data_IF_253144023879
#
_entry.id   IF_253144023879
#
_cell.length_a   1.000
_cell.length_b   1.000
_cell.length_c   1.000
_cell.angle_alpha   90.00
_cell.angle_beta   90.00
_cell.angle_gamma   90.00
#
_symmetry.space_group_name_H-M   'P 1'
#
loop_
_entity.id
_entity.type
_entity.pdbx_description
1 polymer ?
#
# COMPACT_ATOMS: atom_id res chain seq x y z
N UNK A 1 -28.21 -25.64 -8.31
CA UNK A 1 -27.21 -24.51 -8.16
C UNK A 1 -26.51 -25.17 -9.83
N UNK A 2 -26.95 -24.17 -11.38
CA UNK A 2 -26.32 -24.50 -12.37
C UNK A 2 -25.13 -24.21 -12.83
N UNK A 3 -24.69 -24.98 -13.27
CA UNK A 3 -22.77 -24.80 -13.59
C UNK A 3 -22.55 -23.59 -13.93
N UNK A 4 -23.14 -22.63 -14.58
CA UNK A 4 -22.79 -21.34 -15.19
C UNK A 4 -22.57 -20.44 -14.22
N UNK A 5 -23.73 -20.54 -12.82
CA UNK A 5 -23.60 -20.04 -12.01
C UNK A 5 -22.18 -19.75 -11.56
N UNK A 6 -22.16 -21.69 -10.97
CA UNK A 6 -20.99 -21.35 -9.91
C UNK A 6 -19.41 -20.86 -10.51
N UNK A 7 -19.15 -20.97 -12.23
CA UNK A 7 -18.40 -20.79 -12.93
C UNK A 7 -18.36 -18.97 -12.75
N UNK A 8 -19.01 -18.42 -12.43
CA UNK A 8 -19.63 -16.73 -12.42
C UNK A 8 -18.85 -16.31 -10.64
N UNK A 9 -19.66 -17.75 -9.67
CA UNK A 9 -19.27 -17.62 -8.40
C UNK A 9 -17.77 -17.72 -8.26
N UNK A 10 -16.70 -18.52 -8.65
CA UNK A 10 -15.39 -18.84 -8.89
C UNK A 10 -14.62 -17.88 -9.50
N UNK A 11 -15.46 -17.17 -10.52
CA UNK A 11 -14.52 -16.23 -11.35
C UNK A 11 -14.76 -14.87 -10.21
N UNK A 12 -15.84 -14.33 -9.78
CA UNK A 12 -15.95 -13.53 -8.87
C UNK A 12 -15.13 -13.34 -7.32
N UNK A 13 -14.87 -14.59 -7.06
CA UNK A 13 -13.93 -14.96 -5.91
C UNK A 13 -12.58 -14.66 -6.53
N UNK A 14 -12.30 -15.03 -7.38
CA UNK A 14 -10.88 -14.96 -7.33
C UNK A 14 -10.61 -13.77 -8.30
N UNK A 15 -11.17 -12.51 -8.58
CA UNK A 15 -11.44 -11.41 -8.99
C UNK A 15 -10.74 -11.00 -7.88
N UNK A 16 -11.43 -10.53 -6.81
CA UNK A 16 -11.97 -10.09 -5.55
C UNK A 16 -10.59 -10.26 -4.84
N UNK A 17 -10.21 -11.57 -4.33
CA UNK A 17 -9.52 -11.72 -3.67
C UNK A 17 -7.89 -12.23 -4.57
N UNK A 18 -7.97 -12.02 -5.73
CA UNK A 18 -6.87 -12.19 -6.68
C UNK A 18 -6.39 -10.35 -6.61
N UNK A 19 -7.18 -9.75 -6.94
CA UNK A 19 -6.93 -8.08 -7.37
C UNK A 19 -6.48 -7.60 -5.69
N UNK A 20 -7.39 -8.08 -4.39
CA UNK A 20 -6.72 -7.35 -2.93
C UNK A 20 -5.47 -8.36 -2.64
N UNK A 21 -5.01 -9.36 -3.05
CA UNK A 21 -3.62 -9.95 -2.74
C UNK A 21 -2.57 -9.41 -3.67
N UNK A 22 -2.75 -9.17 -4.55
CA UNK A 22 -1.73 -8.71 -5.66
C UNK A 22 -1.61 -7.02 -5.39
N UNK A 23 -2.49 -6.37 -5.19
CA UNK A 23 -2.85 -4.67 -4.28
C UNK A 23 -1.90 -4.57 -3.18
N UNK A 24 -1.80 -5.91 -2.37
CA UNK A 24 -1.70 -5.29 -1.25
C UNK A 24 0.33 -6.05 -1.29
N UNK A 25 0.08 -6.48 -1.81
CA UNK A 25 1.76 -7.10 -2.65
C UNK A 25 2.60 -5.69 -3.02
N UNK A 26 1.83 -5.20 -3.81
CA UNK A 26 2.75 -4.15 -4.97
C UNK A 26 2.94 -2.89 -3.85
N UNK A 27 1.55 -2.66 -2.55
CA UNK A 27 2.14 -1.35 -1.85
C UNK A 27 2.88 -2.34 -0.91
N UNK A 28 3.44 -3.53 -0.27
CA UNK A 28 4.14 -3.97 0.48
C UNK A 28 5.73 -3.80 0.32
N UNK A 29 5.52 -3.89 -1.18
CA UNK A 29 7.28 -3.66 -1.79
C UNK A 29 7.56 -2.68 -1.68
N UNK A 30 6.89 -1.78 -1.88
CA UNK A 30 6.49 0.17 -2.06
C UNK A 30 7.23 0.82 -0.78
N UNK A 31 8.46 1.24 -0.18
CA UNK A 31 9.32 1.61 0.76
C UNK A 31 8.72 3.24 1.16
N UNK A 32 7.93 3.72 2.08
CA UNK A 32 7.48 4.75 2.02
C UNK A 32 8.52 6.10 1.99
N UNK A 33 9.95 5.91 2.54
CA UNK A 33 10.69 6.41 2.80
C UNK A 33 12.00 6.40 1.38
N UNK A 34 11.29 5.98 0.53
CA UNK A 34 12.26 5.98 -0.98
C UNK A 34 11.49 6.28 -2.21
N UNK A 35 10.03 6.18 -1.12
CA UNK A 35 8.69 6.66 -2.56
C UNK A 35 7.70 7.70 -2.40
N UNK A 36 7.05 8.30 -3.23
CA UNK A 36 6.15 9.56 -2.81
C UNK A 36 7.02 10.88 -2.66
N UNK A 37 5.84 11.82 -2.19
CA UNK A 37 6.27 13.36 -1.94
C UNK A 37 7.52 13.30 -0.85
N UNK A 38 6.89 12.40 0.45
CA UNK A 38 7.67 12.47 1.84
C UNK A 38 9.09 11.85 2.02
N UNK A 39 9.44 10.91 0.45
CA UNK A 39 11.03 10.73 0.24
C UNK A 39 11.70 11.62 -0.43
N UNK A 40 11.16 12.97 -0.78
CA UNK A 40 11.72 13.65 -1.71
C UNK A 40 11.88 15.19 -1.44
N UNK A 41 10.59 15.43 -0.10
CA UNK A 41 10.63 16.69 0.28
C UNK A 41 11.18 17.33 1.01
N UNK A 42 12.02 18.52 1.21
CA UNK A 42 12.82 18.96 2.15
C UNK A 42 12.00 18.74 3.31
N UNK A 43 12.62 18.50 4.48
CA UNK A 43 12.40 18.58 6.26
C UNK A 43 11.40 17.37 6.08
N UNK A 44 11.38 16.49 5.27
CA UNK A 44 10.26 15.18 5.98
C UNK A 44 11.48 13.92 5.95
N UNK A 45 12.73 14.21 6.34
CA UNK A 45 13.81 12.99 6.70
C UNK A 45 13.88 13.07 8.25
N UNK A 46 13.80 12.03 8.77
CA UNK A 46 13.95 11.31 9.81
C UNK A 46 15.06 12.46 10.89
N UNK A 47 16.33 13.16 10.20
CA UNK A 47 17.02 14.14 10.86
C UNK A 47 17.02 15.29 11.05
N UNK A 48 15.58 15.62 10.11
CA UNK A 48 14.88 16.88 10.32
C UNK A 48 14.07 16.88 11.36
N UNK A 49 13.38 16.03 10.79
CA UNK A 49 11.84 15.33 12.15
C UNK A 49 12.02 15.63 13.48
N UNK A 50 13.45 14.44 14.01
CA UNK A 50 13.89 14.49 15.20
C UNK A 50 14.58 15.99 15.47
N UNK A 51 14.53 16.82 14.79
CA UNK A 51 15.46 17.97 15.07
C UNK A 51 14.35 19.07 15.64
N UNK A 52 13.62 19.47 14.71
CA UNK A 52 12.09 19.96 14.87
C UNK A 52 11.54 19.59 16.13
N UNK A 53 11.29 18.92 16.65
CA UNK A 53 10.84 17.92 18.02
C UNK A 53 11.44 17.83 18.94
N UNK A 54 12.78 18.22 18.83
CA UNK A 54 14.04 18.50 20.25
C UNK A 54 13.88 19.81 20.36
N UNK A 55 13.57 21.04 19.52
CA UNK A 55 13.95 22.42 19.25
C UNK A 55 12.18 22.94 20.80
N UNK A 56 11.43 22.07 19.90
CA UNK A 56 9.33 22.34 20.40
C UNK A 56 9.27 22.38 22.02
N UNK A 57 10.47 21.31 22.54
CA UNK A 57 10.05 21.44 24.32
C UNK A 57 10.99 22.71 24.71
#
# INVERSE_FOLDING_TARGET
>A
MTAPALILMVLFILVIWGGLVSSVLLLNNTRDETTGELGTAPGTDDDSLMRDNTYAT
#
